data_IF_695060197400
#
_entry.id   IF_695060197400
#
_cell.length_a   1.000
_cell.length_b   1.000
_cell.length_c   1.000
_cell.angle_alpha   90.00
_cell.angle_beta   90.00
_cell.angle_gamma   90.00
#
_symmetry.space_group_name_H-M   'P 1'
#
loop_
_entity.id
_entity.type
_entity.pdbx_description
1 polymer ?
#
# COMPACT_ATOMS: atom_id res chain seq x y z
N UNK A 1 4.13 -1.26 13.28
CA UNK A 1 3.22 -2.15 12.36
C UNK A 1 3.86 -2.12 11.36
N UNK A 2 4.38 -3.55 10.68
CA UNK A 2 5.24 -3.46 9.22
C UNK A 2 3.79 -4.60 8.94
N UNK A 3 2.90 -4.74 7.45
CA UNK A 3 2.47 -5.79 7.43
C UNK A 3 2.78 -6.04 5.71
N UNK A 4 3.37 -7.07 5.49
CA UNK A 4 4.10 -7.37 3.87
C UNK A 4 2.70 -8.12 3.76
N UNK A 5 2.13 -7.20 2.25
CA UNK A 5 1.02 -8.11 1.42
C UNK A 5 1.70 -8.38 0.16
N UNK A 6 2.05 -9.39 -0.09
CA UNK A 6 2.77 -9.93 -1.70
C UNK A 6 1.85 -9.77 -2.91
N UNK A 7 3.11 -8.50 -4.05
CA UNK A 7 2.48 -8.01 -5.22
C UNK A 7 1.68 -8.81 -5.60
N UNK A 8 1.91 -10.24 -6.17
CA UNK A 8 1.15 -10.59 -6.32
C UNK A 8 -0.59 -11.17 -6.32
N UNK A 9 -1.03 -11.18 -5.36
CA UNK A 9 -2.12 -11.09 -5.20
C UNK A 9 -2.66 -9.68 -4.84
N UNK A 10 -3.07 -8.87 -5.93
CA UNK A 10 -4.06 -7.58 -5.77
C UNK A 10 -4.70 -7.87 -5.04
N UNK A 11 -5.92 -8.91 -4.60
CA UNK A 11 -6.74 -8.91 -3.80
C UNK A 11 -6.75 -8.88 -2.87
N UNK A 12 -5.56 -9.76 -2.22
CA UNK A 12 -5.21 -9.42 -0.50
C UNK A 12 -4.49 -7.78 -0.41
N UNK A 13 -4.30 -6.86 -0.91
CA UNK A 13 -3.58 -5.78 -1.01
C UNK A 13 -5.13 -4.44 -0.87
N UNK A 14 -6.06 -5.48 -1.53
CA UNK A 14 -7.11 -5.01 -1.85
C UNK A 14 -8.27 -5.32 0.07
N UNK A 15 -8.26 -6.47 0.41
CA UNK A 15 -8.89 -6.66 1.42
C UNK A 15 -7.67 -5.84 2.45
N UNK A 16 -7.06 -5.55 2.72
CA UNK A 16 -5.77 -5.15 3.64
C UNK A 16 -6.55 -3.93 3.70
N UNK A 17 -6.66 -2.84 2.42
CA UNK A 17 -7.03 -1.68 2.20
C UNK A 17 -8.01 -1.48 3.31
N UNK A 18 -9.25 -2.61 3.42
CA UNK A 18 -10.51 -2.79 3.91
C UNK A 18 -10.45 -2.58 5.06
N UNK A 19 -10.01 -3.93 5.61
CA UNK A 19 -9.81 -3.93 7.14
C UNK A 19 -8.77 -2.74 7.79
N UNK A 20 -7.89 -2.20 7.31
CA UNK A 20 -7.44 -1.16 7.57
C UNK A 20 -7.98 0.52 7.74
N UNK A 21 -9.25 0.30 6.42
CA UNK A 21 -10.53 1.48 6.80
C UNK A 21 -11.22 1.42 8.15
N UNK A 22 -11.74 0.24 8.13
CA UNK A 22 -12.55 -0.38 9.35
C UNK A 22 -12.11 -0.52 10.59
N UNK A 23 -10.98 -1.03 10.81
CA UNK A 23 -10.07 -0.66 11.67
C UNK A 23 -9.67 0.38 11.77
N UNK A 24 -8.80 1.18 11.56
CA UNK A 24 -7.89 2.07 11.58
C UNK A 24 -8.32 3.35 10.71
N UNK A 25 -8.90 3.93 11.22
CA UNK A 25 -9.92 5.38 10.33
C UNK A 25 -8.64 6.08 10.33
N UNK A 26 -7.92 6.47 11.64
CA UNK A 26 -6.60 7.25 11.29
C UNK A 26 -5.27 7.25 10.64
N UNK A 27 -5.39 6.02 9.51
CA UNK A 27 -4.45 5.97 8.81
C UNK A 27 -4.77 6.31 7.63
N UNK A 28 -3.61 7.63 7.23
CA UNK A 28 -3.59 8.78 6.26
C UNK A 28 -3.04 8.25 5.49
N UNK A 29 -1.89 8.02 5.41
CA UNK A 29 -0.49 7.90 4.63
C UNK A 29 0.08 6.35 4.76
N UNK A 30 0.05 6.05 3.88
CA UNK A 30 0.78 4.41 3.00
C UNK A 30 2.04 4.43 2.36
N UNK A 31 3.14 4.10 3.26
CA UNK A 31 4.10 3.89 2.12
C UNK A 31 4.69 2.81 1.64
N UNK A 32 4.74 2.15 0.44
CA UNK A 32 5.19 0.86 -0.52
C UNK A 32 6.37 1.31 -1.66
N UNK A 33 6.70 -0.12 -1.58
CA UNK A 33 8.07 -0.48 -1.88
C UNK A 33 7.92 -0.08 -3.22
N UNK A 34 8.78 0.34 -4.98
CA UNK A 34 8.88 0.77 -5.95
C UNK A 34 7.82 -0.89 -6.46
N UNK A 35 8.01 -1.86 -6.20
CA UNK A 35 7.60 -3.22 -6.33
C UNK A 35 5.69 -2.67 -7.26
N UNK A 36 4.96 -2.00 -6.20
CA UNK A 36 3.86 -1.83 -6.31
C UNK A 36 3.34 -0.58 -7.31
N UNK A 37 4.29 0.15 -7.89
CA UNK A 37 3.86 1.08 -8.65
C UNK A 37 2.86 0.57 -9.94
N UNK A 38 2.16 1.62 -10.42
CA UNK A 38 0.52 0.95 -11.00
C UNK A 38 -0.23 1.35 -10.71
N UNK A 39 -1.50 0.69 -11.71
CA UNK A 39 -2.61 0.32 -11.15
C UNK A 39 -3.51 0.10 -10.29
N UNK A 40 -2.15 -0.82 -9.53
CA UNK A 40 -3.27 -0.81 -7.92
C UNK A 40 -2.81 -0.36 -7.30
N UNK A 41 -1.96 0.68 -7.07
CA UNK A 41 -1.44 1.89 -6.09
C UNK A 41 -2.68 3.12 -6.54
N UNK A 42 -3.12 3.44 -7.99
CA UNK A 42 -3.47 4.35 -8.34
C UNK A 42 -5.13 4.04 -7.92
N UNK A 43 -5.92 2.93 -7.83
CA UNK A 43 -6.91 2.36 -8.23
C UNK A 43 -7.15 2.16 -6.35
N UNK A 44 -6.36 2.38 -5.49
CA UNK A 44 -6.63 2.14 -4.34
C UNK A 44 -6.57 3.52 -3.58
N UNK A 45 -5.85 4.52 -4.07
CA UNK A 45 -6.17 6.01 -3.97
C UNK A 45 -7.64 6.11 -3.90
N UNK A 46 -7.83 5.80 -5.76
CA UNK A 46 -9.09 6.29 -5.77
C UNK A 46 -10.71 6.43 -5.05
N UNK A 47 -10.30 4.49 -4.75
CA UNK A 47 -11.13 3.58 -4.02
C UNK A 47 -11.55 4.10 -2.67
N UNK A 48 -10.24 4.13 -2.01
CA UNK A 48 -10.52 3.98 -0.31
C UNK A 48 -10.28 5.49 0.12
N UNK A 49 -9.18 6.65 -0.84
CA UNK A 49 -8.81 7.70 -0.31
C UNK A 49 -7.76 7.83 0.01
N UNK A 50 -6.57 6.91 0.30
CA UNK A 50 -5.40 7.31 0.69
C UNK A 50 -4.57 7.69 -0.04
N UNK A 51 -3.33 8.10 0.92
CA UNK A 51 -2.35 8.70 0.70
C UNK A 51 -0.92 7.83 0.37
N UNK A 52 -1.04 7.16 -0.97
CA UNK A 52 0.21 6.00 -1.14
C UNK A 52 1.50 6.55 -1.52
N UNK A 53 2.55 6.54 -0.69
CA UNK A 53 3.99 7.28 -1.37
C UNK A 53 4.32 5.84 -1.61
N UNK A 54 5.33 6.42 -3.10
CA UNK A 54 5.85 4.97 -3.30
C UNK A 54 7.63 5.13 -2.81
N UNK A 55 7.71 4.78 -2.23
CA UNK A 55 9.74 4.57 -1.28
C UNK A 55 10.11 3.45 -1.99
N UNK A 56 11.13 3.98 -3.55
CA UNK A 56 12.44 3.36 -3.87
C UNK A 56 13.30 2.92 -2.62
N UNK A 57 13.11 2.00 -1.84
CA UNK A 57 14.30 1.52 -1.30
C UNK A 57 16.03 1.15 -1.92
N UNK A 58 16.18 2.93 -2.30
CA UNK A 58 17.52 2.57 -2.77
C UNK A 58 18.54 1.44 -1.60
N UNK A 59 18.27 0.45 -1.72
CA UNK A 59 19.50 -0.86 -1.17
C UNK A 59 20.57 -0.46 -2.23
N UNK A 60 21.51 0.19 -1.78
CA UNK A 60 22.77 0.34 -1.88
C UNK A 60 23.48 -0.14 -1.13
N UNK A 61 24.00 -1.85 -1.22
CA UNK A 61 24.38 -2.62 -0.55
C UNK A 61 25.84 -1.39 -0.18
N UNK A 62 26.44 -1.19 0.83
CA UNK A 62 27.52 -0.59 1.19
C UNK A 62 28.51 -1.67 1.79
#
# INVERSE_FOLDING_TARGET
>A
MVTIANVHDSKAAYLLMRVLKEMCSSVRNILVDGGYRGELVDNIRKKFGYVIQVVISAYKEL
#
